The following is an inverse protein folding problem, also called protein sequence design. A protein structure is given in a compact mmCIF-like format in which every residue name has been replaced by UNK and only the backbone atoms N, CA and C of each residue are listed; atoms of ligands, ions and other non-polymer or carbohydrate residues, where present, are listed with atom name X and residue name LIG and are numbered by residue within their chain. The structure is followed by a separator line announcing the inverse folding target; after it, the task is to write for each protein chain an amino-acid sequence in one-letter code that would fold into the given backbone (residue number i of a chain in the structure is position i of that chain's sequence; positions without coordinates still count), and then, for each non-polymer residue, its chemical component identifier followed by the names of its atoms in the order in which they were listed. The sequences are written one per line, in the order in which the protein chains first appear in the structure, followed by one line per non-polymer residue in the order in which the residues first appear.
data_IF_127004247706
#
_entry.id   IF_127004247706
#
_cell.length_a   1.000
_cell.length_b   1.000
_cell.length_c   1.000
_cell.angle_alpha   90.00
_cell.angle_beta   90.00
_cell.angle_gamma   90.00
#
_symmetry.space_group_name_H-M   'P 1'
#
loop_
_entity.id
_entity.type
_entity.pdbx_description
1 polymer ?
#
# COMPACT_ATOMS: atom_id res chain seq x y z
N UNK A 1 -11.57 -8.27 19.31
CA UNK A 1 -10.26 -7.42 18.63
C UNK A 1 -10.54 -6.19 18.69
N UNK A 2 -10.05 -5.67 19.36
CA UNK A 2 -9.75 -4.12 20.09
C UNK A 2 -8.97 -3.16 19.00
N UNK A 3 -10.43 -2.31 17.80
CA UNK A 3 -9.91 -1.66 17.28
C UNK A 3 -9.07 -0.39 17.19
N UNK A 4 -7.52 -0.48 16.93
CA UNK A 4 -6.87 0.95 16.85
C UNK A 4 -7.70 2.03 16.87
N UNK A 5 -7.25 2.50 18.13
CA UNK A 5 -7.76 4.28 18.24
C UNK A 5 -7.62 5.22 17.34
N UNK A 6 -8.63 6.02 16.39
CA UNK A 6 -8.31 6.75 15.49
C UNK A 6 -7.20 7.18 15.89
N UNK A 7 -7.15 8.14 16.94
CA UNK A 7 -5.45 8.60 17.28
C UNK A 7 -3.89 8.06 17.28
N UNK A 8 -4.44 6.44 17.30
CA UNK A 8 -2.93 5.50 17.07
C UNK A 8 -2.84 5.65 15.40
N UNK A 9 -3.94 5.06 14.84
CA UNK A 9 -3.93 5.51 13.47
C UNK A 9 -3.30 6.96 12.93
N UNK A 10 -3.82 7.72 13.15
CA UNK A 10 -3.55 9.11 12.78
C UNK A 10 -1.52 9.35 13.08
N UNK A 11 -1.04 8.83 14.66
CA UNK A 11 0.16 9.05 14.77
C UNK A 11 0.84 8.22 14.21
N UNK A 12 0.48 7.13 13.49
CA UNK A 12 0.98 5.82 12.58
C UNK A 12 1.26 6.61 11.49
N UNK A 13 0.49 7.13 11.17
CA UNK A 13 0.41 7.92 9.67
C UNK A 13 1.34 9.28 9.18
N UNK A 14 0.98 9.78 10.50
CA UNK A 14 2.09 10.98 10.28
C UNK A 14 3.74 10.92 10.51
N UNK A 15 3.86 9.67 11.12
CA UNK A 15 5.18 9.49 10.94
C UNK A 15 5.81 9.09 9.78
N UNK A 16 4.74 8.65 8.70
CA UNK A 16 5.37 8.08 6.91
C UNK A 16 5.04 8.80 6.99
N UNK A 17 3.69 9.46 6.26
CA UNK A 17 2.90 10.50 5.42
C UNK A 17 3.76 11.69 5.43
N UNK A 18 3.78 12.49 4.41
CA UNK A 18 4.66 13.62 4.09
C UNK A 18 3.29 14.94 4.53
N UNK A 19 2.86 15.98 5.25
CA UNK A 19 2.26 16.50 5.23
C UNK A 19 1.72 16.86 4.24
N UNK A 20 2.48 17.80 3.12
CA UNK A 20 2.43 18.15 1.97
C UNK A 20 1.38 17.27 0.89
N UNK A 21 1.19 15.86 1.51
CA UNK A 21 0.67 14.84 0.46
C UNK A 21 -1.01 15.13 0.24
N UNK A 22 -1.67 14.57 -0.90
CA UNK A 22 -2.87 14.43 -1.07
C UNK A 22 -3.20 12.93 -0.16
N UNK A 23 -4.29 13.61 0.59
CA UNK A 23 -5.31 12.14 0.72
C UNK A 23 -6.04 11.47 -0.20
N UNK A 24 -6.55 10.97 -0.11
CA UNK A 24 -7.74 9.87 -0.72
C UNK A 24 -8.46 9.04 -0.49
N UNK A 25 -9.39 9.13 0.24
CA UNK A 25 -10.17 7.45 0.68
C UNK A 25 -11.57 7.61 0.22
N UNK A 26 -12.44 6.73 0.99
CA UNK A 26 -13.90 6.27 0.43
C UNK A 26 -14.09 7.47 1.71
N UNK A 27 -15.75 7.56 2.19
CA UNK A 27 -17.06 8.25 3.09
C UNK A 27 -16.87 7.58 4.21
N UNK A 28 -15.41 7.14 4.81
CA UNK A 28 -15.47 6.73 6.35
C UNK A 28 -14.96 7.33 7.13
N UNK A 29 -15.89 8.03 7.83
CA UNK A 29 -16.07 9.36 9.04
C UNK A 29 -13.63 9.50 9.90
N UNK A 30 -13.64 8.04 10.09
CA UNK A 30 -12.47 7.59 10.60
C UNK A 30 -11.04 8.45 9.63
N UNK A 31 -11.32 8.75 8.22
CA UNK A 31 -10.87 9.16 7.17
C UNK A 31 -10.59 11.09 7.39
N UNK A 32 -11.70 11.38 7.93
CA UNK A 32 -12.04 12.37 8.11
C UNK A 32 -11.53 13.77 8.84
N UNK A 33 -10.91 13.22 10.09
CA UNK A 33 -9.98 13.80 11.21
C UNK A 33 -8.70 13.14 11.05
N UNK A 34 -8.29 12.10 10.06
CA UNK A 34 -6.88 11.71 9.71
C UNK A 34 -6.73 13.25 8.38
N UNK A 35 -7.10 13.27 7.31
CA UNK A 35 -7.45 14.03 6.44
C UNK A 35 -7.05 15.72 7.12
N UNK A 36 -7.34 15.91 8.30
CA UNK A 36 -6.86 17.48 8.53
C UNK A 36 -5.64 17.42 8.68
N UNK A 37 -4.21 16.45 8.91
CA UNK A 37 -3.57 16.51 9.44
C UNK A 37 -2.26 16.74 7.79
N UNK A 38 -3.39 16.50 6.40
CA UNK A 38 -2.63 16.99 5.40
C UNK A 38 -2.83 17.89 4.72
N UNK A 39 -2.15 18.79 3.37
CA UNK A 39 -2.30 19.57 2.84
C UNK A 39 -3.83 19.38 1.91
N UNK A 40 -4.07 18.37 1.20
CA UNK A 40 -5.29 17.97 0.90
C UNK A 40 -6.09 16.63 1.28
N UNK A 41 -7.71 16.51 1.51
CA UNK A 41 -7.78 15.08 1.53
C UNK A 41 -9.17 15.32 0.28
N UNK A 42 -9.34 14.21 -0.48
CA UNK A 42 -10.65 14.23 -0.97
C UNK A 42 -11.12 12.30 -0.91
N UNK A 43 -12.27 12.68 -1.48
CA UNK A 43 -12.70 11.46 -0.83
C UNK A 43 -13.92 10.99 -2.40
N UNK A 44 -14.14 9.88 -2.30
CA UNK A 44 -15.48 9.23 -3.62
C UNK A 44 -16.25 8.62 -3.10
N UNK A 45 -17.61 8.96 -2.86
CA UNK A 45 -18.77 8.86 -2.75
C UNK A 45 -19.64 7.47 -3.07
N UNK A 46 -18.96 6.21 -2.85
CA UNK A 46 -19.56 4.49 -3.26
C UNK A 46 -21.31 4.97 -3.12
N UNK A 47 -21.81 5.50 -1.63
CA UNK A 47 -23.08 5.92 -1.71
C UNK A 47 -23.90 5.86 -3.13
N UNK A 48 -23.09 7.24 -3.69
CA UNK A 48 -23.87 7.62 -4.91
C UNK A 48 -23.26 7.09 -6.17
N UNK A 49 -23.03 5.93 -6.13
CA UNK A 49 -21.91 5.64 -7.19
C UNK A 49 -21.12 6.00 -7.43
N UNK A 50 -20.55 7.05 -6.83
CA UNK A 50 -19.08 7.49 -7.64
C UNK A 50 -17.71 6.66 -7.68
N UNK A 51 -17.05 6.24 -8.45
CA UNK A 51 -16.30 5.53 -7.97
C UNK A 51 -14.55 5.94 -8.48
N UNK A 52 -14.51 6.97 -9.00
CA UNK A 52 -13.65 7.67 -9.90
C UNK A 52 -14.01 9.46 -9.83
N UNK A 53 -13.59 10.26 -9.54
CA UNK A 53 -13.52 11.70 -9.86
C UNK A 53 -11.95 12.14 -10.13
N UNK A 54 -11.68 12.01 -11.44
CA UNK A 54 -10.42 12.38 -12.09
C UNK A 54 -9.18 11.86 -11.83
N UNK A 55 -8.14 12.15 -10.74
CA UNK A 55 -7.09 11.95 -10.51
C UNK A 55 -7.77 10.95 -8.53
N UNK A 56 -8.86 11.37 -8.06
CA UNK A 56 -9.64 10.48 -6.86
C UNK A 56 -10.38 9.38 -7.23
N UNK A 57 -9.69 8.51 -6.60
CA UNK A 57 -10.09 6.93 -6.86
C UNK A 57 -9.25 6.15 -5.48
N UNK A 58 -10.17 5.03 -4.77
CA UNK A 58 -9.38 4.08 -3.89
C UNK A 58 -9.06 3.16 -4.39
N UNK A 59 -8.90 2.96 -5.91
CA UNK A 59 -8.65 1.60 -6.56
C UNK A 59 -7.07 1.11 -6.43
N UNK A 60 -6.41 1.56 -5.71
CA UNK A 60 -4.81 1.40 -5.42
C UNK A 60 -4.97 0.98 -4.26
N UNK A 61 -5.49 1.03 -3.46
CA UNK A 61 -5.78 0.78 -1.72
C UNK A 61 -6.54 -0.89 -1.96
N UNK A 62 -7.66 -0.58 -2.65
CA UNK A 62 -8.32 -1.72 -2.93
C UNK A 62 -7.21 -3.07 -3.75
N UNK A 63 -6.75 -2.77 -4.34
CA UNK A 63 -5.71 -3.28 -5.64
C UNK A 63 -4.63 -4.14 -4.52
N UNK A 64 -3.95 -3.25 -3.89
CA UNK A 64 -3.12 -3.43 -2.48
C UNK A 64 -3.84 -4.51 -1.29
N UNK A 65 -5.06 -4.37 -1.59
CA UNK A 65 -6.07 -5.20 -0.37
C UNK A 65 -6.10 -6.45 -0.98
N UNK A 66 -6.14 -6.51 -1.98
CA UNK A 66 -6.43 -7.80 -3.08
C UNK A 66 -5.36 -8.69 -2.99
N UNK A 67 -4.10 -7.87 -2.96
CA UNK A 67 -2.75 -8.35 -2.41
C UNK A 67 -2.44 -9.09 -1.66
N UNK A 68 -2.35 -8.31 -0.48
CA UNK A 68 -2.70 -8.76 0.37
C UNK A 68 -3.52 -10.02 0.84
N UNK A 69 -4.59 -10.57 0.84
CA UNK A 69 -5.61 -11.31 1.37
C UNK A 69 -4.67 -12.31 0.31
N UNK A 70 -4.59 -12.24 -1.23
CA UNK A 70 -3.73 -13.32 -1.80
C UNK A 70 -2.60 -13.51 -1.27
N UNK A 71 -1.92 -13.07 -0.72
CA UNK A 71 -0.10 -13.29 -0.29
C UNK A 71 -0.90 -14.35 0.91
N UNK A 72 -1.42 -14.21 1.75
CA UNK A 72 -1.71 -14.51 2.96
C UNK A 72 -2.28 -16.30 2.56
N UNK A 73 -3.72 -16.26 2.11
CA UNK A 73 -4.06 -17.41 1.81
C UNK A 73 -2.96 -18.24 0.80
N UNK A 74 -2.01 -18.03 -0.06
CA UNK A 74 -0.88 -18.56 -0.99
C UNK A 74 0.22 -18.52 -0.56
N UNK A 75 0.69 -17.98 0.37
CA UNK A 75 2.27 -18.02 0.64
C UNK A 75 2.34 -18.29 2.16
N UNK A 76 1.80 -17.39 2.96
CA UNK A 76 1.83 -17.18 4.83
C UNK A 76 0.65 -18.53 5.21
N UNK A 77 -0.31 -18.85 4.80
CA UNK A 77 -1.58 -19.20 5.17
C UNK A 77 -2.02 -18.61 6.55
N UNK A 78 -0.87 -18.16 7.65
CA UNK A 78 -1.01 -17.18 8.76
C UNK A 78 -0.29 -16.39 8.97
N UNK A 79 -0.49 -15.21 9.65
CA UNK A 79 0.28 -13.92 9.94
C UNK A 79 0.32 -13.95 11.38
N UNK A 80 1.47 -13.56 11.91
CA UNK A 80 1.52 -13.30 13.93
C UNK A 80 1.34 -11.76 13.72
N UNK A 81 0.41 -11.11 14.55
CA UNK A 81 0.82 -10.09 15.10
C UNK A 81 1.97 -9.62 15.51
N UNK A 82 2.76 -10.51 16.19
CA UNK A 82 4.52 -10.07 16.73
C UNK A 82 5.26 -9.92 15.41
N UNK A 83 5.01 -10.25 14.40
CA UNK A 83 5.81 -10.15 12.97
C UNK A 83 5.35 -9.28 11.80
N UNK A 84 4.03 -8.83 11.64
CA UNK A 84 2.97 -8.40 11.00
C UNK A 84 3.39 -7.15 9.94
N UNK A 85 4.88 -5.97 11.14
CA UNK A 85 5.43 -5.42 10.59
C UNK A 85 6.54 -6.24 9.29
N UNK A 86 7.23 -6.84 9.15
CA UNK A 86 7.61 -8.10 8.21
C UNK A 86 7.09 -8.29 7.01
N UNK A 87 5.87 -8.94 6.87
CA UNK A 87 4.77 -9.24 6.16
C UNK A 87 4.39 -8.77 5.70
N UNK A 88 4.02 -7.17 6.03
CA UNK A 88 3.59 -5.83 4.98
C UNK A 88 4.89 -5.43 4.37
N UNK A 89 6.15 -5.73 5.16
CA UNK A 89 7.46 -4.88 4.55
C UNK A 89 7.26 -5.55 3.03
N UNK A 90 7.52 -7.14 2.90
CA UNK A 90 7.69 -8.31 1.95
C UNK A 90 6.69 -7.75 1.26
N UNK A 91 5.28 -7.69 1.59
CA UNK A 91 3.95 -7.80 0.49
C UNK A 91 4.44 -6.01 -0.07
N UNK A 92 4.75 -5.01 0.50
CA UNK A 92 4.78 -3.39 0.08
C UNK A 92 6.02 -3.90 -0.94
N UNK A 93 7.23 -4.25 -0.57
CA UNK A 93 8.19 -4.68 -1.44
C UNK A 93 8.06 -5.01 -2.80
N UNK A 94 6.79 -6.28 -2.89
CA UNK A 94 6.74 -6.85 -3.68
C UNK A 94 5.90 -6.07 -4.80
N UNK A 95 4.90 -5.24 -4.13
CA UNK A 95 3.89 -4.23 -4.88
C UNK A 95 4.83 -2.93 -5.55
N UNK A 96 5.86 -2.45 -5.01
CA UNK A 96 6.68 -1.68 -5.34
C UNK A 96 7.56 -2.36 -6.79
N UNK A 97 7.76 -3.44 -7.04
CA UNK A 97 8.36 -4.26 -8.08
C UNK A 97 7.64 -3.91 -9.33
N UNK A 98 6.91 -2.61 -9.81
CA UNK A 98 6.87 -2.26 -11.25
C UNK A 98 6.34 -0.92 -11.56
N UNK A 99 7.24 -0.71 -12.63
CA UNK A 99 7.77 0.54 -13.52
C UNK A 99 7.13 0.77 -14.53
N UNK A 100 6.38 1.88 -14.81
CA UNK A 100 5.69 2.37 -16.05
C UNK A 100 6.67 2.59 -17.24
N UNK A 101 6.48 1.80 -18.66
CA UNK A 101 7.51 1.81 -19.69
C UNK A 101 6.59 1.97 -20.69
N UNK A 102 6.06 2.19 -20.67
CA UNK A 102 5.10 3.50 -21.40
C UNK A 102 3.43 3.05 -21.57
N UNK A 103 3.16 3.50 -22.39
CA UNK A 103 1.30 3.45 -23.20
C UNK A 103 1.09 2.69 -23.78
N UNK A 104 0.19 1.81 -24.11
CA UNK A 104 -0.19 1.40 -25.37
C UNK A 104 -1.85 1.62 -25.60
N UNK A 105 -2.74 1.85 -26.90
CA UNK A 105 -3.77 2.02 -27.40
C UNK A 105 -4.45 0.17 -27.00
N UNK A 106 -5.47 -0.21 -26.46
CA UNK A 106 -5.66 -1.25 -26.91
C UNK A 106 -7.30 -1.19 -27.27
N UNK A 107 -7.47 -1.93 -28.16
CA UNK A 107 -8.94 -2.10 -29.06
C UNK A 107 -9.55 -3.02 -28.31
N UNK A 108 -10.74 -3.10 -27.88
CA UNK A 108 -11.20 -3.69 -27.28
C UNK A 108 -12.35 -4.42 -28.58
N UNK A 109 -12.73 -5.43 -28.24
CA UNK A 109 -14.02 -6.75 -29.03
C UNK A 109 -14.61 -5.59 -30.01
N UNK A 110 -15.64 -4.65 -29.47
CA UNK A 110 -16.71 -3.71 -29.30
C UNK A 110 -15.58 -2.30 -30.60
N UNK A 111 -14.77 -2.50 -30.60
CA UNK A 111 -13.80 -1.14 -31.23
C UNK A 111 -13.76 -0.07 -30.45
N UNK A 112 -14.18 -0.03 -29.35
CA UNK A 112 -13.70 0.60 -28.24
C UNK A 112 -12.30 0.77 -27.90
N UNK A 113 -11.24 2.25 -28.37
CA UNK A 113 -10.30 1.88 -28.01
C UNK A 113 -9.81 2.71 -26.39
N UNK A 114 -8.99 1.86 -25.56
CA UNK A 114 -8.40 2.38 -23.83
C UNK A 114 -6.81 2.60 -24.28
N UNK A 115 -6.00 3.80 -23.91
CA UNK A 115 -4.87 4.10 -23.77
C UNK A 115 -4.78 2.88 -22.39
N UNK A 116 -4.04 2.30 -22.11
CA UNK A 116 -3.24 1.21 -21.03
C UNK A 116 -1.50 1.66 -20.34
N UNK A 117 -1.51 1.78 -19.43
CA UNK A 117 -0.31 1.67 -19.21
C UNK A 117 0.43 0.47 -19.17
N UNK A 118 1.79 0.50 -19.97
CA UNK A 118 2.41 -0.59 -20.02
C UNK A 118 3.22 -0.66 -18.62
N UNK A 119 3.55 -1.69 -17.92
CA UNK A 119 3.96 -2.22 -16.29
C UNK A 119 5.17 -2.83 -16.81
N UNK A 120 6.12 -3.06 -16.67
CA UNK A 120 7.40 -3.81 -16.02
C UNK A 120 7.97 -3.72 -15.01
N UNK A 121 8.65 -4.99 -15.04
CA UNK A 121 9.56 -5.10 -13.60
C UNK A 121 10.64 -4.34 -13.01
N UNK A 122 10.50 -3.58 -12.09
CA UNK A 122 11.89 -2.69 -11.54
C UNK A 122 13.22 -4.01 -12.16
N UNK A 123 14.08 -3.50 -12.94
CA UNK A 123 15.23 -4.91 -13.08
C UNK A 123 15.93 -4.94 -11.94
N UNK A 124 16.52 -6.24 -11.86
CA UNK A 124 16.93 -7.20 -10.49
C UNK A 124 18.35 -6.18 -9.97
N UNK A 125 18.88 -5.36 -10.36
CA UNK A 125 20.03 -4.44 -10.14
C UNK A 125 19.62 -3.35 -9.20
N UNK A 126 18.11 -2.57 -9.67
CA UNK A 126 17.57 -1.46 -8.99
C UNK A 126 16.71 -2.38 -7.45
N UNK A 127 16.49 -3.71 -7.73
CA UNK A 127 15.37 -4.13 -6.89
C UNK A 127 16.08 -3.73 -5.41
N UNK A 128 17.79 -3.72 -4.87
CA UNK A 128 18.43 -3.67 -4.04
C UNK A 128 17.92 -2.63 -3.27
N UNK A 129 18.49 -1.15 -3.78
CA UNK A 129 18.25 -0.11 -3.90
C UNK A 129 16.77 -0.13 -3.01
N UNK A 130 15.49 -0.54 -3.19
CA UNK A 130 14.22 -0.39 -2.95
C UNK A 130 14.66 -1.22 -1.73
N UNK A 131 14.80 -2.26 -1.49
CA UNK A 131 15.20 -3.01 -0.39
C UNK A 131 15.69 -2.16 1.21
N UNK A 132 17.04 -1.56 0.59
CA UNK A 132 18.19 -0.64 1.18
C UNK A 132 17.30 0.65 1.87
N UNK A 133 16.88 1.06 1.36
CA UNK A 133 15.29 2.42 1.85
C UNK A 133 14.68 1.42 3.26
N UNK A 134 14.21 0.66 3.31
CA UNK A 134 13.34 0.01 4.04
C UNK A 134 14.41 -0.73 4.87
N UNK A 135 15.62 -1.24 5.14
CA UNK A 135 16.06 -1.82 6.03
C UNK A 135 17.12 -1.13 6.74
N UNK A 136 17.08 -0.08 6.81
CA UNK A 136 18.52 0.80 7.18
C UNK A 136 18.36 1.44 8.75
N UNK A 137 18.80 1.14 9.49
CA UNK A 137 19.15 0.64 11.10
C UNK A 137 17.98 -0.70 11.61
N UNK A 138 17.27 -1.11 10.78
CA UNK A 138 17.04 -2.85 11.37
C UNK A 138 17.82 -3.85 11.21
N UNK A 139 17.59 -4.54 12.03
CA UNK A 139 18.32 -5.95 12.65
C UNK A 139 17.63 -7.29 12.43
N UNK A 140 17.80 -8.00 12.13
CA UNK A 140 16.90 -9.27 12.35
C UNK A 140 18.06 -10.41 13.15
N UNK A 141 17.87 -10.36 13.86
CA UNK A 141 18.45 -11.82 14.74
C UNK A 141 18.08 -13.05 14.71
N UNK A 142 18.46 -13.79 15.59
CA UNK A 142 18.10 -15.04 16.10
C UNK A 142 17.86 -14.96 17.70
N UNK A 143 17.10 -15.65 18.15
CA UNK A 143 16.56 -15.67 19.74
C UNK A 143 17.00 -17.39 19.96
N UNK A 144 17.65 -16.97 21.35
CA UNK A 144 18.36 -18.23 21.98
C UNK A 144 17.52 -19.41 21.74
N UNK A 145 15.94 -19.52 21.63
CA UNK A 145 14.94 -20.10 21.58
C UNK A 145 14.72 -20.73 20.24
N UNK A 146 15.05 -19.95 19.17
CA UNK A 146 15.03 -20.01 17.84
C UNK A 146 14.39 -19.20 16.92
N UNK A 147 13.61 -18.48 17.89
CA UNK A 147 13.17 -17.13 17.31
C UNK A 147 13.28 -15.73 16.35
N UNK A 148 12.90 -14.99 16.01
CA UNK A 148 13.14 -14.06 15.53
C UNK A 148 13.04 -12.76 15.95
N UNK A 149 13.90 -12.05 16.28
CA UNK A 149 13.82 -10.67 17.00
C UNK A 149 14.35 -9.45 16.14
N UNK A 150 13.28 -8.66 15.84
CA UNK A 150 14.03 -7.26 15.09
C UNK A 150 14.32 -5.88 16.12
N UNK A 151 15.25 -5.39 15.74
CA UNK A 151 15.90 -4.41 16.01
C UNK A 151 15.41 -3.13 15.56
N UNK A 152 15.36 -2.44 15.90
CA UNK A 152 15.24 -0.92 15.33
C UNK A 152 15.76 0.16 15.63
#
# INVERSE_FOLDING_TARGET
MTGLSLRAAARAAGTQIDPDACLMSDEATAFIALGEAYARHDTVKHSSREYVRDAVHVNSVEGFNARVRRTIAGVFHHISPQHADLYFHEIGFRWSQRIVTGQAVRKSRNGRERMKTLWSRVPPALQLLQVFRAATGRQMRRSPDGGIIVKS
#
